data_IF_546862987750
#
_entry.id   IF_546862987750
#
_cell.length_a   1.000
_cell.length_b   1.000
_cell.length_c   1.000
_cell.angle_alpha   90.00
_cell.angle_beta   90.00
_cell.angle_gamma   90.00
#
_symmetry.space_group_name_H-M   'P 1'
#
loop_
_entity.id
_entity.type
_entity.pdbx_description
1 polymer ?
#
# COMPACT_ATOMS: atom_id res chain seq x y z
N UNK A 1 26.30 -69.74 4.94
CA UNK A 1 26.27 -68.14 4.99
C UNK A 1 25.98 -67.75 4.14
N UNK A 2 25.05 -66.63 4.32
CA UNK A 2 24.36 -65.81 3.26
C UNK A 2 23.99 -64.34 4.11
N UNK A 3 24.20 -63.78 4.89
CA UNK A 3 23.10 -62.59 5.28
C UNK A 3 23.12 -61.43 4.53
N UNK A 4 21.92 -61.02 4.09
CA UNK A 4 22.33 -59.81 2.84
C UNK A 4 21.29 -59.00 3.73
N UNK A 5 22.45 -57.85 4.17
CA UNK A 5 21.96 -56.69 5.13
C UNK A 5 21.21 -55.61 3.41
N UNK A 6 20.17 -55.11 3.88
CA UNK A 6 19.61 -54.08 3.03
C UNK A 6 19.93 -52.91 4.30
N UNK A 7 20.68 -51.75 3.67
CA UNK A 7 21.13 -50.51 4.69
C UNK A 7 19.61 -49.81 3.59
N UNK A 8 19.07 -49.42 4.25
CA UNK A 8 17.62 -48.30 3.95
C UNK A 8 18.26 -46.98 3.99
N UNK A 9 18.82 -46.24 3.11
CA UNK A 9 19.54 -44.65 3.08
C UNK A 9 18.10 -43.67 3.55
N UNK A 10 18.04 -43.01 5.25
CA UNK A 10 17.09 -41.98 5.14
C UNK A 10 17.79 -40.97 4.34
N UNK A 11 17.54 -40.55 3.38
CA UNK A 11 17.30 -39.03 3.04
C UNK A 11 16.45 -38.20 4.32
N UNK A 12 16.89 -37.29 4.94
CA UNK A 12 16.15 -36.42 5.84
C UNK A 12 16.29 -35.10 5.22
N UNK A 13 14.90 -34.76 4.24
CA UNK A 13 14.65 -33.68 4.13
C UNK A 13 14.64 -32.29 5.16
N UNK A 14 15.80 -31.61 5.80
CA UNK A 14 15.55 -30.53 6.32
C UNK A 14 14.73 -29.24 5.79
N UNK A 15 13.15 -29.25 5.80
CA UNK A 15 12.44 -28.21 5.29
C UNK A 15 12.65 -27.27 5.67
N UNK A 16 13.96 -25.78 5.34
CA UNK A 16 14.20 -24.95 6.04
C UNK A 16 13.10 -24.05 5.76
N UNK A 17 12.08 -23.91 6.60
CA UNK A 17 11.19 -23.09 6.87
C UNK A 17 11.90 -21.75 6.99
N UNK A 18 11.55 -21.16 6.10
CA UNK A 18 11.85 -19.42 5.38
C UNK A 18 10.72 -18.81 6.68
N UNK A 19 11.44 -18.02 7.40
CA UNK A 19 10.21 -16.64 8.41
C UNK A 19 9.88 -15.96 7.28
N UNK A 20 8.32 -16.85 7.27
CA UNK A 20 7.47 -15.46 6.93
C UNK A 20 7.69 -13.56 7.22
N UNK A 21 8.15 -13.27 6.30
CA UNK A 21 8.06 -11.85 6.54
C UNK A 21 7.01 -11.64 6.88
N UNK A 22 6.29 -11.20 8.68
CA UNK A 22 5.20 -10.57 8.67
C UNK A 22 4.78 -9.21 7.25
N UNK A 23 3.64 -9.66 7.14
CA UNK A 23 2.96 -8.82 5.90
C UNK A 23 2.48 -7.88 6.69
N UNK A 24 2.30 -6.35 5.99
CA UNK A 24 1.70 -5.04 6.42
C UNK A 24 0.33 -5.55 6.70
N UNK A 25 0.08 -4.94 8.07
CA UNK A 25 -1.93 -4.64 8.43
C UNK A 25 -2.19 -3.60 7.47
N UNK A 26 -1.54 -2.28 7.20
CA UNK A 26 -1.97 -1.51 6.57
C UNK A 26 -1.23 -1.40 5.54
N UNK A 27 -1.73 -0.67 4.33
CA UNK A 27 -1.08 -0.23 3.26
C UNK A 27 -1.45 1.79 2.98
N UNK A 28 -0.45 2.45 3.05
CA UNK A 28 -0.39 3.82 2.57
C UNK A 28 -0.24 3.94 0.79
N UNK A 29 -1.47 3.94 0.23
CA UNK A 29 -1.29 4.36 -1.38
C UNK A 29 -1.30 5.89 -1.70
N UNK A 30 -0.04 6.00 -2.21
CA UNK A 30 0.12 7.67 -2.10
C UNK A 30 0.20 8.07 -3.86
N UNK A 31 -0.80 8.91 -3.99
CA UNK A 31 -1.06 9.51 -5.83
C UNK A 31 -0.22 10.69 -5.53
N UNK A 32 0.83 10.56 -5.87
CA UNK A 32 2.39 11.39 -6.09
C UNK A 32 2.58 11.64 -7.59
N UNK A 33 3.31 12.82 -7.57
CA UNK A 33 3.94 13.49 -8.60
C UNK A 33 4.94 14.48 -8.36
N UNK A 34 5.94 14.73 -8.93
CA UNK A 34 6.83 15.70 -8.46
C UNK A 34 6.06 17.36 -8.79
N UNK A 35 5.75 17.18 -10.04
CA UNK A 35 4.88 18.36 -10.42
C UNK A 35 3.64 19.04 -9.56
N UNK A 36 3.84 17.96 -8.52
CA UNK A 36 1.75 18.13 -7.90
C UNK A 36 2.50 18.88 -6.85
N UNK A 37 2.07 20.38 -6.40
CA UNK A 37 1.91 21.10 -5.89
C UNK A 37 1.16 20.88 -4.23
N UNK A 38 0.12 20.52 -4.26
CA UNK A 38 -0.32 19.52 -3.37
C UNK A 38 0.77 18.66 -2.40
N UNK A 39 1.42 17.59 -3.35
CA UNK A 39 2.13 16.19 -2.94
C UNK A 39 3.21 17.21 -1.94
N UNK A 40 3.96 18.27 -2.76
CA UNK A 40 5.02 19.57 -1.53
C UNK A 40 4.40 18.98 -0.56
N UNK A 41 3.25 19.01 -0.27
CA UNK A 41 2.96 19.49 0.94
C UNK A 41 2.45 17.86 1.67
N UNK A 42 1.91 17.30 1.43
CA UNK A 42 1.43 16.03 1.94
C UNK A 42 2.37 14.90 1.77
N UNK A 43 3.41 14.59 0.72
CA UNK A 43 4.64 13.75 0.99
C UNK A 43 5.18 13.47 2.29
N UNK A 44 5.97 14.51 2.50
CA UNK A 44 6.89 14.89 3.65
C UNK A 44 6.10 14.30 4.85
N UNK A 45 5.20 15.08 4.89
CA UNK A 45 4.31 14.27 6.00
C UNK A 45 3.59 12.97 6.28
N UNK A 46 3.69 12.43 5.34
CA UNK A 46 3.08 10.79 4.83
C UNK A 46 4.20 10.46 5.36
N UNK A 47 5.78 10.49 4.82
CA UNK A 47 6.86 9.87 4.72
C UNK A 47 7.25 10.38 6.67
N UNK A 48 7.13 11.12 7.46
CA UNK A 48 7.03 11.59 8.77
C UNK A 48 6.37 10.61 9.17
N UNK A 49 4.87 10.22 9.13
CA UNK A 49 3.75 9.41 9.70
C UNK A 49 4.49 7.92 9.59
N UNK A 50 4.42 8.01 8.40
CA UNK A 50 5.51 6.27 8.33
C UNK A 50 6.37 5.78 8.92
N UNK A 51 7.04 6.78 9.22
CA UNK A 51 8.44 6.05 9.78
C UNK A 51 8.43 6.34 11.06
N UNK A 52 7.02 6.62 11.96
CA UNK A 52 6.73 6.31 13.38
C UNK A 52 6.75 4.88 13.68
N UNK A 53 6.31 4.40 12.27
CA UNK A 53 5.52 3.00 12.52
C UNK A 53 6.78 1.42 12.59
N UNK A 54 6.57 0.55 13.30
CA UNK A 54 7.53 -0.34 12.80
C UNK A 54 7.75 -0.81 11.42
N UNK A 55 8.39 -1.58 10.87
CA UNK A 55 8.32 -1.49 9.48
C UNK A 55 8.11 -2.63 8.86
N UNK A 56 7.08 -3.72 9.86
CA UNK A 56 6.50 -4.70 9.18
C UNK A 56 5.11 -4.33 9.36
N UNK A 57 4.78 -3.18 9.98
CA UNK A 57 2.93 -3.20 10.29
C UNK A 57 2.97 -1.99 8.81
N UNK A 58 3.12 -1.37 8.23
CA UNK A 58 2.85 -0.63 7.58
C UNK A 58 3.58 -0.44 6.09
N UNK A 59 2.60 -0.31 4.71
CA UNK A 59 3.48 -0.41 3.72
C UNK A 59 3.21 0.38 3.26
N UNK A 60 4.00 1.40 2.80
CA UNK A 60 3.47 3.18 1.63
C UNK A 60 4.03 2.49 0.41
N UNK A 61 3.06 2.79 -0.27
CA UNK A 61 3.01 2.31 -2.20
C UNK A 61 3.02 3.92 -2.59
N UNK A 62 3.57 4.43 -3.50
CA UNK A 62 3.93 5.70 -4.34
C UNK A 62 3.27 4.91 -5.58
N UNK A 63 2.13 5.71 -6.15
CA UNK A 63 1.47 5.47 -7.61
C UNK A 63 2.40 6.66 -7.93
N UNK A 64 3.28 6.78 -8.46
CA UNK A 64 4.51 8.29 -8.87
C UNK A 64 3.51 8.48 -10.57
N UNK A 65 3.39 9.69 -10.76
CA UNK A 65 2.94 10.09 -12.09
C UNK A 65 3.51 11.33 -12.17
N UNK A 66 5.07 11.37 -11.51
CA UNK A 66 5.58 12.40 -12.31
C UNK A 66 6.05 11.97 -13.65
N UNK A 67 5.86 11.16 -14.55
CA UNK A 67 5.91 11.19 -15.81
C UNK A 67 4.84 11.13 -16.43
N UNK A 68 3.49 11.37 -15.59
CA UNK A 68 2.68 12.19 -17.23
C UNK A 68 2.89 13.97 -16.79
N UNK A 69 3.25 14.42 -16.54
CA UNK A 69 3.25 16.05 -16.54
C UNK A 69 3.91 16.66 -17.93
N UNK A 70 3.13 17.92 -18.57
CA UNK A 70 3.72 18.25 -19.90
C UNK A 70 4.52 18.05 -20.95
N UNK A 71 5.95 17.90 -19.65
CA UNK A 71 7.27 17.96 -20.58
C UNK A 71 7.66 16.58 -21.18
N UNK A 72 6.55 15.48 -21.02
CA UNK A 72 6.40 13.92 -21.24
C UNK A 72 5.89 13.79 -22.70
N UNK A 73 6.67 13.34 -23.15
CA UNK A 73 6.19 12.64 -24.75
C UNK A 73 4.47 11.64 -24.03
N UNK A 74 3.68 11.56 -25.19
CA UNK A 74 2.52 10.80 -24.76
C UNK A 74 2.94 9.26 -24.38
N UNK A 75 3.33 8.73 -25.36
CA UNK A 75 4.46 7.50 -24.73
C UNK A 75 4.76 7.20 -23.65
N UNK A 76 5.43 8.22 -23.21
CA UNK A 76 5.56 8.25 -21.96
C UNK A 76 5.16 8.34 -21.05
N UNK A 77 4.16 9.06 -20.82
CA UNK A 77 3.07 9.53 -20.03
C UNK A 77 2.07 8.43 -19.91
N UNK A 78 1.61 7.65 -21.33
CA UNK A 78 1.20 6.15 -21.07
C UNK A 78 1.38 5.29 -20.25
N UNK A 79 2.75 4.87 -20.64
CA UNK A 79 3.79 4.24 -19.65
C UNK A 79 3.67 4.27 -18.38
N UNK A 80 3.85 5.93 -17.56
CA UNK A 80 3.64 6.17 -16.56
C UNK A 80 2.47 5.31 -16.28
N UNK A 81 1.13 5.73 -16.31
CA UNK A 81 -0.24 5.36 -16.16
C UNK A 81 -0.36 3.88 -16.80
N UNK A 82 0.47 3.14 -16.98
CA UNK A 82 -0.19 1.98 -16.94
C UNK A 82 0.94 1.11 -16.51
N UNK A 83 2.03 1.42 -15.62
CA UNK A 83 3.04 1.75 -14.55
C UNK A 83 2.02 1.17 -13.07
N UNK A 84 1.58 2.69 -12.80
CA UNK A 84 1.05 2.66 -11.74
C UNK A 84 -0.23 2.01 -11.65
N UNK A 85 -0.75 1.63 -12.76
CA UNK A 85 -2.11 1.27 -12.53
C UNK A 85 -1.63 -0.53 -12.54
N UNK A 86 -0.46 -1.12 -12.91
CA UNK A 86 0.16 -2.16 -12.90
C UNK A 86 0.27 -2.07 -11.27
N UNK A 87 0.99 -1.56 -10.90
CA UNK A 87 1.26 -1.54 -9.06
C UNK A 87 -0.05 -1.31 -8.64
N UNK A 88 -0.82 -0.42 -8.48
CA UNK A 88 -1.98 -1.19 -8.23
C UNK A 88 -2.73 -1.87 -7.75
N UNK A 89 -2.77 -2.93 -9.22
CA UNK A 89 -3.39 -4.21 -8.91
C UNK A 89 -2.74 -5.35 -8.27
N UNK A 90 -1.00 -4.88 -8.43
CA UNK A 90 0.11 -6.04 -7.29
C UNK A 90 -0.08 -5.50 -5.93
N UNK A 91 -0.86 -4.59 -5.61
CA UNK A 91 -1.23 -4.33 -3.92
C UNK A 91 -2.52 -4.59 -3.76
N UNK A 92 -3.47 -4.77 -4.36
CA UNK A 92 -5.10 -5.21 -4.15
C UNK A 92 -5.87 -3.62 -4.20
N UNK A 93 -5.70 -2.67 -4.85
CA UNK A 93 -6.79 -1.63 -4.78
C UNK A 93 -6.62 -0.81 -6.29
N UNK A 94 -6.75 -2.57 -7.10
CA UNK A 94 -7.97 -1.67 -8.25
C UNK A 94 -9.01 -0.70 -8.13
N UNK A 95 -9.81 -0.71 -7.44
CA UNK A 95 -11.13 0.02 -6.99
C UNK A 95 -10.55 1.46 -6.98
N UNK A 96 -9.35 1.86 -6.03
CA UNK A 96 -8.78 2.53 -5.44
C UNK A 96 -8.01 3.17 -6.71
N UNK A 97 -7.28 2.65 -7.74
CA UNK A 97 -6.83 2.92 -9.19
C UNK A 97 -8.33 3.45 -9.71
N UNK A 98 -9.26 2.76 -9.69
CA UNK A 98 -10.72 2.98 -10.71
C UNK A 98 -10.91 4.82 -10.33
N UNK A 99 -11.10 4.78 -9.26
CA UNK A 99 -11.43 5.80 -8.35
C UNK A 99 -10.59 7.70 -8.83
N UNK A 100 -9.11 7.04 -8.48
CA UNK A 100 -8.55 8.21 -8.22
C UNK A 100 -7.33 7.74 -9.39
N UNK A 101 -7.17 6.89 -10.43
CA UNK A 101 -6.15 6.70 -11.28
C UNK A 101 -6.21 7.79 -12.05
N UNK A 102 -4.65 8.65 -11.94
CA UNK A 102 -4.47 9.77 -12.91
C UNK A 102 -4.18 11.45 -11.95
N UNK A 103 -4.90 11.22 -10.30
CA UNK A 103 -5.06 12.12 -9.97
C UNK A 103 -4.54 12.24 -9.20
N UNK A 104 -3.50 13.16 -8.70
CA UNK A 104 -2.31 13.46 -7.35
C UNK A 104 -2.26 14.64 -6.05
N UNK A 105 -1.80 14.24 -5.39
CA UNK A 105 -1.87 15.30 -3.82
C UNK A 105 -3.23 14.49 -2.93
N UNK A 106 -3.34 13.04 -3.11
CA UNK A 106 -3.95 12.33 -2.26
C UNK A 106 -3.26 10.75 -1.69
N UNK A 107 -3.59 10.68 -0.35
CA UNK A 107 -3.20 9.00 -0.18
C UNK A 107 -4.46 8.45 0.32
N UNK A 108 -4.23 7.34 0.57
CA UNK A 108 -5.44 6.64 1.08
C UNK A 108 -4.69 5.19 2.00
N UNK A 109 -4.99 5.66 3.37
CA UNK A 109 -4.83 4.25 4.22
C UNK A 109 -5.65 2.98 3.92
N UNK A 110 -5.27 1.90 3.61
CA UNK A 110 -6.15 0.40 2.99
C UNK A 110 -6.10 -0.78 3.89
N UNK A 111 -6.62 -0.95 4.41
CA UNK A 111 -6.32 -2.31 5.13
C UNK A 111 -5.63 -3.53 3.97
N UNK A 112 -4.77 -4.22 4.09
CA UNK A 112 -3.65 -5.12 3.59
C UNK A 112 -4.24 -6.18 2.81
N UNK A 113 -4.65 -6.78 3.57
CA UNK A 113 -6.04 -7.80 2.90
C UNK A 113 -6.63 -7.81 2.08
N UNK A 114 -7.26 -6.71 1.87
CA UNK A 114 -8.86 -6.41 1.00
C UNK A 114 -8.24 -5.31 0.08
N UNK A 115 -7.22 -4.67 0.36
CA UNK A 115 -7.26 -3.07 -0.24
C UNK A 115 -8.04 -2.31 0.09
N UNK A 116 -9.62 -2.69 1.20
CA UNK A 116 -10.26 -1.44 1.71
C UNK A 116 -10.02 -0.32 2.01
N UNK A 117 -10.40 0.61 1.29
CA UNK A 117 -10.37 2.09 1.94
C UNK A 117 -10.66 2.38 3.63
N UNK A 118 -9.97 2.94 3.77
CA UNK A 118 -10.08 2.85 5.80
C UNK A 118 -10.21 4.74 5.62
N UNK A 119 -8.96 5.61 5.22
CA UNK A 119 -9.07 6.94 5.34
C UNK A 119 -8.16 7.17 4.02
N UNK A 120 -8.84 8.78 3.99
CA UNK A 120 -7.69 9.94 3.18
C UNK A 120 -7.11 10.45 3.78
N UNK A 121 -5.90 11.12 2.89
CA UNK A 121 -5.09 12.29 2.98
C UNK A 121 -5.05 13.08 2.11
N UNK A 122 -4.81 14.45 2.85
CA UNK A 122 -4.89 15.42 1.47
C UNK A 122 -3.99 16.43 2.27
N UNK A 123 -3.19 17.16 1.52
CA UNK A 123 -2.82 18.39 1.56
C UNK A 123 -3.14 19.31 3.24
N UNK A 124 -3.94 18.93 3.76
CA UNK A 124 -5.11 20.11 4.48
C UNK A 124 -4.52 19.09 5.71
N UNK A 125 -4.33 17.90 5.94
CA UNK A 125 -4.05 16.94 7.27
C UNK A 125 -2.76 17.30 7.42
N UNK A 126 -2.58 17.36 9.52
CA UNK A 126 -1.40 17.78 9.43
C UNK A 126 -0.46 16.39 10.04
N UNK A 127 0.79 16.42 10.28
CA UNK A 127 1.36 15.02 10.25
C UNK A 127 0.79 14.21 11.45
N UNK A 128 0.22 14.86 12.45
CA UNK A 128 0.09 14.27 14.02
C UNK A 128 -1.42 13.99 13.68
N UNK A 129 -2.19 14.21 12.77
CA UNK A 129 -3.81 14.05 12.40
C UNK A 129 -3.26 12.55 11.55
N UNK A 130 -2.31 12.53 10.52
CA UNK A 130 -2.20 11.46 10.15
C UNK A 130 -1.96 10.32 10.69
N UNK A 131 -0.74 10.19 11.35
CA UNK A 131 0.09 9.92 12.78
C UNK A 131 -1.56 8.92 13.38
N UNK A 132 -2.16 9.57 13.93
CA UNK A 132 -3.68 9.33 14.50
C UNK A 132 -4.58 8.35 13.58
N UNK A 133 -4.42 8.74 12.62
CA UNK A 133 -5.66 7.72 11.73
C UNK A 133 -4.81 6.85 11.08
N UNK A 134 -3.55 6.74 11.27
CA UNK A 134 -2.99 5.57 10.77
C UNK A 134 -2.84 4.47 11.77
N UNK A 135 -2.55 4.95 13.22
CA UNK A 135 -2.88 4.07 14.04
C UNK A 135 -4.46 3.53 14.45
N UNK A 136 -5.27 4.36 14.11
CA UNK A 136 -6.58 3.77 14.10
C UNK A 136 -7.04 2.94 13.24
N UNK A 137 -6.55 3.28 11.78
CA UNK A 137 -6.59 2.07 10.65
C UNK A 137 -5.92 0.94 10.83
N UNK A 138 -4.92 0.86 11.84
CA UNK A 138 -4.53 -0.46 11.89
C UNK A 138 -5.31 -1.23 12.91
N UNK A 139 -5.51 -0.70 13.99
CA UNK A 139 -6.37 -0.77 15.21
C UNK A 139 -7.64 -1.62 14.03
N UNK A 140 -8.17 -0.91 13.20
CA UNK A 140 -9.97 -1.34 12.38
C UNK A 140 -8.97 -2.71 11.60
N UNK A 141 -7.97 -2.74 11.11
CA UNK A 141 -7.42 -3.71 10.05
C UNK A 141 -7.42 -4.68 11.05
N UNK A 142 -6.94 -4.90 12.27
CA UNK A 142 -6.53 -6.04 13.11
C UNK A 142 -7.90 -6.61 13.36
N UNK A 143 -8.56 -5.47 13.74
CA UNK A 143 -9.60 -6.16 14.84
C UNK A 143 -11.10 -6.03 13.95
N UNK A 144 -11.24 -5.40 12.89
CA UNK A 144 -12.84 -5.23 12.26
C UNK A 144 -12.93 -5.69 11.22
N UNK A 145 -14.00 -6.42 11.43
CA UNK A 145 -14.05 -7.59 9.93
C UNK A 145 -14.35 -6.81 8.51
N UNK A 146 -13.82 -6.96 7.54
CA UNK A 146 -14.49 -6.39 5.98
C UNK A 146 -15.00 -5.86 5.86
N UNK A 147 -15.29 -4.59 5.20
CA UNK A 147 -16.45 -4.25 5.03
C UNK A 147 -16.61 -3.22 6.07
N UNK A 148 -16.44 -3.08 7.51
CA UNK A 148 -17.27 -2.56 8.69
C UNK A 148 -15.70 -2.11 9.58
N UNK A 149 -14.55 -1.23 8.62
CA UNK A 149 -13.39 -0.56 8.94
C UNK A 149 -13.15 0.69 8.36
N UNK A 150 -14.34 1.35 8.22
CA UNK A 150 -15.05 2.70 7.76
C UNK A 150 -14.83 3.42 9.07
N UNK A 151 -14.18 4.01 9.87
CA UNK A 151 -14.23 5.21 11.25
C UNK A 151 -15.27 6.60 10.84
N UNK A 152 -15.95 7.02 11.76
CA UNK A 152 -16.05 8.55 11.59
C UNK A 152 -15.33 9.60 11.24
N UNK A 153 -15.74 10.34 10.28
CA UNK A 153 -14.93 11.39 9.73
C UNK A 153 -14.43 10.76 8.50
N UNK A 154 -14.88 9.65 8.18
CA UNK A 154 -14.36 9.50 6.55
C UNK A 154 -14.03 10.33 5.70
N UNK A 155 -13.28 10.38 4.83
CA UNK A 155 -12.92 11.56 4.22
C UNK A 155 -12.07 11.16 2.86
N UNK A 156 -12.42 9.99 2.04
CA UNK A 156 -12.16 10.05 0.50
C UNK A 156 -13.08 10.39 -0.04
N UNK A 157 -12.64 11.46 -1.01
CA UNK A 157 -13.52 12.09 -1.99
C UNK A 157 -13.92 10.67 -2.71
N UNK A 158 -16.11 11.15 -2.96
CA UNK A 158 -16.31 10.57 -4.05
C UNK A 158 -15.82 10.05 -5.22
N UNK A 159 -15.72 8.38 -5.23
CA UNK A 159 -14.89 8.55 -7.02
C UNK A 159 -15.38 9.39 -8.11
N UNK A 160 -14.80 9.20 -8.83
CA UNK A 160 -14.88 9.74 -10.05
C UNK A 160 -15.28 8.80 -11.21
N UNK A 161 -16.64 9.27 -11.38
CA UNK A 161 -17.23 8.45 -12.27
C UNK A 161 -16.82 9.18 -14.13
#
# INVERSE_FOLDING_TARGET
>A
MMFRALLVASLALCASARPALAEPVIKVINFTAAWCPNCRILDPRLADAVADFDGDAIEQVNLDMTRTGQAYSDETRARAMAVAARLARQHKVDELWAWYGGTTGLAAVVAADTGEPIYCFTRRDETRRIKDRLRLARVLAEHAQPGARRPEGYNCPPARN
#
